data_IF_999043248345
#
_entry.id   IF_999043248345
#
_cell.length_a   1.000
_cell.length_b   1.000
_cell.length_c   1.000
_cell.angle_alpha   90.00
_cell.angle_beta   90.00
_cell.angle_gamma   90.00
#
_symmetry.space_group_name_H-M   'P 1'
#
loop_
_entity.id
_entity.type
_entity.pdbx_description
1 polymer ?
#
# COMPACT_ATOMS: atom_id res chain seq x y z
N UNK A 1 -7.96 12.86 -14.93
CA UNK A 1 -9.10 12.32 -15.67
C UNK A 1 -8.80 11.35 -16.44
N UNK A 2 -8.99 10.35 -16.34
CA UNK A 2 -8.50 8.96 -16.74
C UNK A 2 -8.89 8.70 -18.55
N UNK A 3 -7.85 8.74 -19.21
CA UNK A 3 -7.54 8.81 -20.34
C UNK A 3 -7.70 6.86 -21.00
N UNK A 4 -9.01 7.41 -22.20
CA UNK A 4 -9.11 5.19 -22.41
C UNK A 4 -8.96 5.50 -24.22
N UNK A 5 -7.94 4.62 -24.13
CA UNK A 5 -7.55 4.24 -25.57
C UNK A 5 -8.34 2.73 -25.96
N UNK A 6 -8.22 3.06 -27.67
CA UNK A 6 -8.28 1.33 -27.97
C UNK A 6 -7.62 0.42 -28.18
N UNK A 7 -7.68 -0.83 -28.15
CA UNK A 7 -6.88 -1.74 -27.98
C UNK A 7 -5.68 -1.70 -29.13
N UNK A 8 -6.27 -1.16 -30.28
CA UNK A 8 -5.41 -1.05 -31.65
C UNK A 8 -4.54 -0.11 -31.11
N UNK A 9 -4.71 0.95 -30.55
CA UNK A 9 -3.90 2.03 -30.32
C UNK A 9 -3.04 1.90 -29.52
N UNK A 10 -3.37 1.08 -28.56
CA UNK A 10 -2.53 0.56 -27.19
C UNK A 10 -1.25 -0.45 -28.05
N UNK A 11 -1.93 -1.19 -29.00
CA UNK A 11 -0.63 -2.31 -29.53
C UNK A 11 0.33 -1.32 -30.13
N UNK A 12 0.19 -0.54 -31.00
CA UNK A 12 0.97 0.85 -32.11
C UNK A 12 1.68 1.28 -31.57
N UNK A 13 1.14 1.61 -30.24
CA UNK A 13 1.67 2.45 -28.95
C UNK A 13 2.83 1.93 -27.83
N UNK A 14 2.76 0.50 -27.45
CA UNK A 14 3.55 -0.14 -26.83
C UNK A 14 5.21 0.84 -26.42
N UNK A 15 5.80 0.38 -27.64
CA UNK A 15 7.19 1.71 -27.86
C UNK A 15 7.23 2.79 -27.02
N UNK A 16 6.24 3.30 -26.69
CA UNK A 16 5.99 4.54 -26.49
C UNK A 16 5.47 4.51 -24.90
N UNK A 17 6.10 5.10 -23.98
CA UNK A 17 5.55 5.08 -22.74
C UNK A 17 5.05 6.60 -22.50
N UNK A 18 5.56 6.96 -22.76
CA UNK A 18 4.45 8.34 -22.37
C UNK A 18 2.98 8.56 -22.65
N UNK A 19 2.45 7.41 -23.48
CA UNK A 19 1.15 7.36 -23.91
C UNK A 19 0.34 6.78 -22.95
N UNK A 20 1.01 5.90 -21.81
CA UNK A 20 0.68 5.29 -20.63
C UNK A 20 0.87 5.85 -19.38
N UNK A 21 1.15 7.19 -19.62
CA UNK A 21 1.69 8.14 -18.07
C UNK A 21 0.29 8.44 -17.65
N UNK A 22 0.38 8.42 -16.44
CA UNK A 22 -1.26 8.88 -15.62
C UNK A 22 -2.56 7.60 -15.60
N UNK A 23 -1.50 6.66 -16.38
CA UNK A 23 -2.84 5.26 -16.37
C UNK A 23 -3.78 5.58 -17.20
N UNK A 24 -3.93 4.26 -17.88
CA UNK A 24 -5.18 4.41 -19.17
C UNK A 24 -5.82 3.35 -18.95
N UNK A 25 -7.05 3.26 -19.06
CA UNK A 25 -8.13 2.28 -19.48
C UNK A 25 -7.95 1.92 -21.25
N UNK A 26 -7.55 0.53 -20.98
CA UNK A 26 -7.41 0.13 -23.23
C UNK A 26 -8.98 -0.90 -22.76
N UNK A 27 -10.00 -0.53 -23.94
CA UNK A 27 -10.79 -0.90 -23.96
C UNK A 27 -11.03 -1.60 -25.67
N UNK A 28 -11.61 -2.22 -25.84
CA UNK A 28 -12.35 -3.53 -26.95
C UNK A 28 -13.76 -3.36 -27.10
N UNK A 29 -13.93 -2.66 -28.72
CA UNK A 29 -15.61 -3.00 -28.66
C UNK A 29 -16.41 -1.83 -27.62
N UNK A 30 -15.86 -0.90 -27.15
CA UNK A 30 -16.08 0.38 -26.13
C UNK A 30 -16.09 -0.37 -25.01
N UNK A 31 -15.93 -1.60 -24.63
CA UNK A 31 -15.59 -2.49 -22.88
C UNK A 31 -14.11 -1.97 -22.53
N UNK A 32 -14.00 -1.33 -21.23
CA UNK A 32 -12.47 -1.45 -20.81
C UNK A 32 -12.32 -2.69 -20.55
N UNK A 33 -11.03 -3.64 -21.17
CA UNK A 33 -10.54 -4.93 -20.67
C UNK A 33 -9.30 -4.89 -19.60
N UNK A 34 -8.13 -3.57 -19.80
CA UNK A 34 -7.37 -3.50 -19.25
C UNK A 34 -7.16 -2.12 -18.59
N UNK A 35 -6.17 -1.90 -17.33
CA UNK A 35 -5.31 -0.77 -17.59
C UNK A 35 -4.02 -1.03 -17.31
N UNK A 36 -3.45 0.08 -17.58
CA UNK A 36 -2.06 0.36 -18.58
C UNK A 36 -1.43 1.36 -17.66
N UNK A 37 -0.34 1.27 -17.30
CA UNK A 37 0.33 2.24 -16.55
C UNK A 37 1.82 2.14 -16.55
N UNK A 38 2.87 2.76 -16.16
CA UNK A 38 4.10 2.91 -16.57
C UNK A 38 4.50 2.34 -14.85
N UNK A 39 5.93 1.55 -15.18
CA UNK A 39 6.42 0.61 -14.44
C UNK A 39 7.03 1.43 -13.02
N UNK A 40 7.95 2.52 -13.68
CA UNK A 40 7.88 3.92 -12.40
C UNK A 40 6.62 4.17 -11.43
N UNK A 41 5.66 4.48 -12.85
CA UNK A 41 4.42 4.84 -11.49
C UNK A 41 3.99 3.81 -10.70
N UNK A 42 4.01 2.66 -11.09
CA UNK A 42 3.57 1.75 -10.24
C UNK A 42 4.20 1.60 -9.31
N UNK A 43 5.71 1.50 -9.36
CA UNK A 43 6.52 1.43 -8.31
C UNK A 43 6.41 2.85 -7.03
N UNK A 44 6.35 4.17 -7.44
CA UNK A 44 6.04 4.63 -6.46
C UNK A 44 5.14 4.84 -5.87
N UNK A 45 3.86 4.29 -6.55
CA UNK A 45 2.41 3.71 -6.04
C UNK A 45 2.58 2.43 -4.69
N UNK A 46 3.31 1.77 -4.96
CA UNK A 46 3.40 0.48 -4.15
C UNK A 46 4.14 1.08 -3.11
N UNK A 47 5.56 2.16 -3.07
CA UNK A 47 5.83 2.78 -2.20
C UNK A 47 5.14 3.78 -1.04
N UNK A 48 4.37 4.05 -1.39
CA UNK A 48 3.59 5.06 -1.01
C UNK A 48 2.70 4.39 -0.02
N UNK A 49 1.81 3.18 -0.59
CA UNK A 49 0.77 2.31 -0.04
C UNK A 49 1.18 1.92 0.93
N UNK A 50 2.78 1.24 0.81
CA UNK A 50 3.53 0.43 2.30
C UNK A 50 3.53 1.04 3.13
N UNK A 51 4.44 2.92 3.11
CA UNK A 51 4.50 3.76 3.90
C UNK A 51 3.40 4.27 4.64
N UNK A 52 2.24 4.55 3.62
CA UNK A 52 0.85 4.42 4.99
C UNK A 52 0.50 3.83 5.36
N UNK A 53 0.74 2.05 4.72
CA UNK A 53 -0.25 1.17 5.51
C UNK A 53 1.08 0.81 6.91
N UNK A 54 2.25 1.01 6.98
CA UNK A 54 3.33 1.68 8.19
C UNK A 54 2.79 2.15 8.87
N UNK A 55 2.87 3.41 8.61
CA UNK A 55 2.13 4.95 9.29
C UNK A 55 0.72 4.27 10.10
N UNK A 56 -0.15 3.88 9.45
CA UNK A 56 -1.30 3.64 10.51
C UNK A 56 -1.20 1.96 11.17
N UNK A 57 -0.51 1.38 10.79
CA UNK A 57 -0.06 -0.03 11.51
C UNK A 57 0.35 0.62 13.14
N UNK A 58 1.23 1.89 13.32
CA UNK A 58 2.07 2.43 13.82
C UNK A 58 1.04 3.43 14.83
N UNK A 59 -0.32 3.96 14.22
CA UNK A 59 -0.96 4.80 14.87
C UNK A 59 -2.02 3.86 15.56
N UNK A 60 -2.26 2.64 14.82
CA UNK A 60 -2.78 1.70 16.06
C UNK A 60 -2.21 1.36 17.61
N UNK A 61 -0.76 1.01 17.16
CA UNK A 61 -0.29 0.62 18.01
C UNK A 61 -0.16 1.81 18.91
N UNK A 62 -0.07 2.91 18.95
CA UNK A 62 0.12 3.83 19.82
C UNK A 62 -1.76 4.23 20.40
N UNK A 63 -2.50 3.86 19.76
CA UNK A 63 -3.73 3.84 19.77
C UNK A 63 -4.51 2.84 21.16
N UNK A 64 -4.51 1.61 20.92
CA UNK A 64 -4.31 0.66 22.09
C UNK A 64 -3.21 0.66 23.24
N UNK A 65 -1.95 0.76 22.88
CA UNK A 65 -1.14 1.51 23.98
C UNK A 65 -1.91 2.64 25.25
N UNK A 66 -2.13 3.38 24.37
CA UNK A 66 -2.84 4.70 25.17
C UNK A 66 -4.14 3.95 26.01
N UNK A 67 -4.98 3.49 25.71
CA UNK A 67 -6.23 2.11 25.76
C UNK A 67 -5.72 1.45 27.54
N UNK A 68 -4.43 0.61 27.28
CA UNK A 68 -3.57 -0.28 27.98
C UNK A 68 -3.76 0.69 29.30
N UNK A 69 -2.76 1.79 28.60
CA UNK A 69 -2.51 2.97 29.88
C UNK A 69 -3.61 3.24 30.90
N UNK A 70 -4.74 3.96 30.31
CA UNK A 70 -5.84 4.04 31.02
C UNK A 70 -6.70 3.24 31.48
N UNK A 71 -6.42 1.93 31.36
CA UNK A 71 -6.83 0.70 31.93
C UNK A 71 -5.93 0.18 32.79
N UNK A 72 -4.90 0.52 33.23
CA UNK A 72 -4.03 0.11 34.04
C UNK A 72 -3.53 -1.16 33.47
N UNK A 73 -3.39 -1.58 32.51
CA UNK A 73 -3.04 -2.86 31.32
C UNK A 73 -1.40 -2.49 31.17
N UNK A 74 -0.77 -2.09 31.92
CA UNK A 74 0.82 -1.65 32.29
C UNK A 74 1.76 -2.71 32.32
N UNK A 75 3.01 -2.78 32.42
CA UNK A 75 3.93 -3.71 33.22
C UNK A 75 5.18 -2.67 33.12
N UNK A 76 5.84 -3.08 34.23
CA UNK A 76 7.39 -2.40 34.38
C UNK A 76 8.12 -3.10 33.34
N UNK A 77 9.19 -2.21 33.39
CA UNK A 77 10.52 -3.46 32.74
C UNK A 77 10.97 -4.50 33.20
N UNK A 78 11.23 -4.44 34.12
CA UNK A 78 11.60 -5.67 35.43
C UNK A 78 10.38 -6.95 35.52
N UNK A 79 9.31 -6.46 35.94
CA UNK A 79 8.25 -7.69 35.29
C UNK A 79 8.07 -7.90 33.83
N UNK A 80 8.16 -7.34 32.23
CA UNK A 80 8.71 -8.10 31.29
C UNK A 80 9.74 -8.57 31.10
N UNK A 81 10.90 -8.53 31.84
CA UNK A 81 12.10 -9.19 31.81
C UNK A 81 11.82 -10.32 32.60
N UNK A 82 11.44 -10.20 33.68
CA UNK A 82 10.92 -11.61 34.46
C UNK A 82 10.19 -12.61 33.81
N UNK A 83 9.01 -12.24 32.74
CA UNK A 83 8.15 -12.86 31.79
C UNK A 83 8.74 -13.38 30.89
N UNK A 84 9.42 -12.36 30.59
CA UNK A 84 10.53 -13.18 29.24
C UNK A 84 11.56 -14.51 29.33
N UNK A 85 11.92 -14.30 30.78
CA UNK A 85 12.70 -15.26 30.70
C UNK A 85 12.02 -16.26 31.28
N UNK A 86 10.93 -16.17 31.88
CA UNK A 86 10.27 -17.53 32.27
C UNK A 86 9.77 -18.12 30.98
N UNK A 87 9.68 -17.82 29.87
CA UNK A 87 8.94 -18.43 28.68
C UNK A 87 10.07 -18.67 27.59
N UNK A 88 11.08 -19.06 28.32
CA UNK A 88 12.26 -19.63 27.65
C UNK A 88 12.13 -20.98 27.91
N UNK A 89 11.85 -21.78 29.38
CA UNK A 89 11.87 -23.27 29.51
C UNK A 89 10.38 -23.88 29.04
#
# INVERSE_FOLDING_TARGET
MSITMSQKLAREGLGNPELFQGGVYITKNGQAELFVQTAEERQLELQEREKERQSNALLKLVMIAKEDIANEQVMSPEDVKRKLRGSRT
#
